data_IF_860881945343
#
_entry.id   IF_860881945343
#
_cell.length_a   1.000
_cell.length_b   1.000
_cell.length_c   1.000
_cell.angle_alpha   90.00
_cell.angle_beta   90.00
_cell.angle_gamma   90.00
#
_symmetry.space_group_name_H-M   'P 1'
#
loop_
_entity.id
_entity.type
_entity.pdbx_description
1 polymer ?
#
# COMPACT_ATOMS: atom_id res chain seq x y z
N UNK A 1 -2.42 2.04 -56.22
CA UNK A 1 -2.15 2.84 -55.36
C UNK A 1 -1.57 1.91 -54.01
N UNK A 2 -0.59 2.58 -53.50
CA UNK A 2 0.33 1.75 -51.96
C UNK A 2 -0.80 2.27 -51.04
N UNK A 3 -1.87 2.05 -49.78
CA UNK A 3 -1.91 2.46 -48.95
C UNK A 3 -1.20 2.51 -48.06
N UNK A 4 -0.59 3.85 -47.85
CA UNK A 4 0.24 3.72 -46.35
C UNK A 4 -0.33 3.75 -45.28
N UNK A 5 0.04 2.53 -44.89
CA UNK A 5 0.01 2.31 -43.56
C UNK A 5 -0.08 3.24 -42.41
N UNK A 6 -0.99 4.26 -41.75
CA UNK A 6 -0.84 4.91 -41.10
C UNK A 6 -0.32 4.48 -39.80
N UNK A 7 1.20 5.01 -39.08
CA UNK A 7 1.70 4.49 -37.99
C UNK A 7 0.98 4.48 -37.09
N UNK A 8 0.62 3.64 -36.40
CA UNK A 8 -0.14 3.37 -34.60
C UNK A 8 0.64 4.31 -34.08
N UNK A 9 -0.35 5.46 -33.90
CA UNK A 9 -0.12 6.48 -32.75
C UNK A 9 1.05 5.73 -31.19
N UNK A 10 2.36 6.36 -31.66
CA UNK A 10 2.99 6.18 -30.87
C UNK A 10 2.40 6.22 -29.29
N UNK A 11 2.89 5.01 -28.16
CA UNK A 11 2.35 5.06 -27.77
C UNK A 11 2.84 6.13 -26.31
N UNK A 12 2.05 6.76 -25.66
CA UNK A 12 2.14 7.94 -24.60
C UNK A 12 3.86 7.95 -24.26
N UNK A 13 4.46 9.33 -24.52
CA UNK A 13 5.92 8.68 -23.34
C UNK A 13 5.86 9.00 -22.27
N UNK A 14 6.51 7.41 -21.43
CA UNK A 14 6.15 8.02 -20.25
C UNK A 14 6.22 8.77 -19.24
N UNK A 15 7.15 9.63 -19.68
CA UNK A 15 7.09 11.05 -18.70
C UNK A 15 5.78 11.76 -19.41
N UNK A 16 5.05 11.86 -20.16
CA UNK A 16 3.38 12.54 -20.02
C UNK A 16 2.82 11.17 -19.54
N UNK A 17 3.25 10.08 -19.36
CA UNK A 17 2.38 9.38 -17.90
C UNK A 17 2.89 10.21 -16.63
N UNK A 18 3.89 10.43 -16.57
CA UNK A 18 3.91 10.86 -15.00
C UNK A 18 3.39 12.46 -15.28
N UNK A 19 3.85 12.68 -15.78
CA UNK A 19 3.40 14.37 -15.98
C UNK A 19 1.98 14.47 -15.50
N UNK A 20 1.28 13.44 -16.20
CA UNK A 20 0.08 13.41 -15.53
C UNK A 20 -0.82 12.73 -15.34
N UNK A 21 -0.10 11.52 -14.34
CA UNK A 21 -0.07 11.37 -12.91
C UNK A 21 -0.01 12.41 -11.95
N UNK A 22 0.77 13.12 -11.97
CA UNK A 22 0.87 14.51 -10.98
C UNK A 22 -0.52 15.67 -11.41
N UNK A 23 -0.32 15.71 -12.63
CA UNK A 23 -1.91 16.83 -13.23
C UNK A 23 -3.06 16.13 -12.60
N UNK A 24 -3.79 14.40 -12.48
CA UNK A 24 -4.65 14.15 -11.71
C UNK A 24 -4.69 13.99 -10.49
N UNK A 25 -3.40 14.13 -9.85
CA UNK A 25 -3.24 14.12 -8.49
C UNK A 25 -3.08 15.76 -8.02
N UNK A 26 -2.95 17.03 -8.62
CA UNK A 26 -3.11 17.89 -8.28
C UNK A 26 -4.96 17.69 -8.74
N UNK A 27 -5.48 17.90 -9.81
CA UNK A 27 -7.48 17.52 -9.64
C UNK A 27 -7.57 17.24 -8.50
N UNK A 28 -6.95 15.87 -7.95
CA UNK A 28 -7.84 15.41 -6.83
C UNK A 28 -7.22 15.50 -5.45
N UNK A 29 -6.48 16.84 -4.88
CA UNK A 29 -6.13 17.03 -4.08
C UNK A 29 -7.09 17.07 -2.88
N UNK A 30 -8.21 17.67 -3.13
CA UNK A 30 -9.40 18.21 -2.04
C UNK A 30 -9.83 16.45 -1.47
N UNK A 31 -9.88 15.41 -2.91
CA UNK A 31 -10.85 14.38 -2.44
C UNK A 31 -9.30 13.93 -1.44
N UNK A 32 -7.95 13.57 -1.75
CA UNK A 32 -6.53 13.07 -1.55
C UNK A 32 -7.19 13.70 0.34
N UNK A 33 -7.18 15.01 0.90
CA UNK A 33 -7.38 15.93 1.87
C UNK A 33 -8.78 14.84 2.71
N UNK A 34 -9.50 15.15 2.16
CA UNK A 34 -10.92 14.53 2.72
C UNK A 34 -10.92 13.20 3.15
N UNK A 35 -10.34 12.15 2.07
CA UNK A 35 -9.41 10.73 2.92
C UNK A 35 -8.90 10.74 3.61
N UNK A 36 -7.60 11.42 3.71
CA UNK A 36 -6.45 11.69 4.98
C UNK A 36 -7.44 12.22 6.24
N UNK A 37 -8.15 13.20 6.30
CA UNK A 37 -8.70 13.31 7.20
C UNK A 37 -9.93 12.24 7.86
N UNK A 38 -10.59 11.57 6.76
CA UNK A 38 -11.30 10.50 7.15
C UNK A 38 -10.71 9.42 7.89
N UNK A 39 -9.21 9.42 7.99
CA UNK A 39 -8.29 7.91 8.49
C UNK A 39 -7.84 8.52 9.82
N UNK A 40 -8.00 9.92 9.84
CA UNK A 40 -6.85 10.45 10.53
C UNK A 40 -7.98 11.02 12.02
N UNK A 41 -9.51 11.87 11.89
CA UNK A 41 -10.24 12.14 12.61
C UNK A 41 -10.12 11.46 13.54
N UNK A 42 -10.43 9.94 13.82
CA UNK A 42 -10.79 9.26 15.17
C UNK A 42 -9.52 9.80 15.97
N UNK A 43 -8.29 10.09 15.75
CA UNK A 43 -7.02 9.75 16.74
C UNK A 43 -6.78 11.45 16.80
N UNK A 44 -7.33 12.20 16.04
CA UNK A 44 -7.33 13.71 15.96
C UNK A 44 -8.34 14.05 17.43
N UNK A 45 -9.50 13.26 17.37
CA UNK A 45 -10.24 13.49 18.34
C UNK A 45 -9.76 12.98 20.00
N UNK A 46 -8.91 11.56 19.61
CA UNK A 46 -8.27 11.50 20.83
C UNK A 46 -7.38 12.65 21.29
N UNK A 47 -6.60 13.15 20.71
CA UNK A 47 -5.97 14.54 20.85
C UNK A 47 -6.69 15.20 21.28
N UNK A 48 -7.80 15.99 21.16
CA UNK A 48 -8.55 17.19 21.67
C UNK A 48 -8.91 16.44 22.73
N UNK A 49 -9.66 15.38 23.23
CA UNK A 49 -10.35 15.04 24.02
C UNK A 49 -9.40 14.59 25.52
N UNK A 50 -8.08 14.14 24.88
CA UNK A 50 -6.69 14.26 26.03
C UNK A 50 -6.26 15.76 26.35
N UNK A 51 -6.52 16.49 25.03
CA UNK A 51 -6.19 17.79 25.46
C UNK A 51 -7.29 18.52 26.93
N UNK A 52 -8.42 18.56 26.57
CA UNK A 52 -9.19 18.99 27.58
C UNK A 52 -9.27 18.34 28.83
N UNK A 53 -9.18 17.04 28.80
CA UNK A 53 -8.67 16.02 30.14
C UNK A 53 -7.63 16.85 30.82
N UNK A 54 -6.56 17.19 30.38
CA UNK A 54 -5.30 17.56 31.04
C UNK A 54 -5.72 19.06 31.62
N UNK A 55 -6.63 19.74 31.02
CA UNK A 55 -6.77 20.95 30.83
C UNK A 55 -7.81 21.22 31.97
N UNK A 56 -8.41 19.84 32.51
CA UNK A 56 -9.67 19.92 33.71
C UNK A 56 -8.45 18.91 34.60
N UNK A 57 -7.40 18.01 34.63
CA UNK A 57 -6.70 17.61 35.73
C UNK A 57 -5.74 18.88 36.30
N UNK A 58 -6.05 19.58 35.82
CA UNK A 58 -4.54 21.09 36.28
C UNK A 58 -5.34 21.60 37.05
N UNK A 59 -6.78 21.24 37.47
CA UNK A 59 -7.47 21.76 38.22
C UNK A 59 -8.01 20.40 39.73
N UNK A 60 -6.71 19.42 39.90
CA UNK A 60 -6.75 19.05 41.00
C UNK A 60 -7.96 18.33 41.19
N UNK A 61 -9.15 18.00 39.94
CA UNK A 61 -10.34 16.84 40.16
C UNK A 61 -10.23 15.24 39.84
N UNK A 62 -9.28 14.77 39.35
CA UNK A 62 -9.17 13.65 39.69
C UNK A 62 -8.25 12.77 40.64
N UNK A 63 -9.33 11.19 41.14
CA UNK A 63 -8.37 10.94 41.94
C UNK A 63 -8.31 8.91 41.24
N UNK A 64 -7.49 8.28 42.04
CA UNK A 64 -6.66 7.17 41.41
C UNK A 64 -7.87 6.19 40.55
N UNK A 65 -8.90 6.07 41.01
CA UNK A 65 -10.17 5.49 40.71
C UNK A 65 -10.18 5.64 38.99
N UNK A 66 -10.90 7.23 38.98
CA UNK A 66 -10.68 7.82 37.56
C UNK A 66 -10.14 7.56 36.40
N UNK A 67 -8.67 7.20 36.62
CA UNK A 67 -7.20 6.89 35.73
C UNK A 67 -7.77 5.11 35.59
N UNK A 68 -8.21 3.93 36.21
CA UNK A 68 -8.76 3.02 35.86
C UNK A 68 -9.95 3.18 34.94
N UNK A 69 -10.94 4.20 35.27
CA UNK A 69 -12.11 4.16 34.83
C UNK A 69 -11.94 4.81 32.59
N UNK A 70 -10.93 5.54 32.68
CA UNK A 70 -10.29 6.37 31.51
C UNK A 70 -9.67 5.40 31.01
N UNK A 71 -8.90 4.35 31.57
CA UNK A 71 -7.64 3.30 30.31
C UNK A 71 -8.83 2.09 30.10
N UNK A 72 -10.13 1.81 30.75
CA UNK A 72 -10.96 0.89 30.54
C UNK A 72 -12.06 1.73 28.93
N UNK A 73 -11.75 3.12 28.57
CA UNK A 73 -12.89 3.60 28.43
C UNK A 73 -11.59 4.04 26.39
N UNK A 74 -10.50 3.96 27.20
CA UNK A 74 -9.56 4.86 25.84
C UNK A 74 -9.01 3.53 25.20
N UNK A 75 -8.56 1.89 25.61
CA UNK A 75 -8.30 1.11 24.60
C UNK A 75 -9.38 0.49 24.20
N UNK A 76 -10.82 0.57 24.04
CA UNK A 76 -11.91 0.00 23.31
C UNK A 76 -11.59 1.18 22.51
N UNK A 77 -11.86 2.64 22.65
CA UNK A 77 -11.75 3.30 21.80
C UNK A 77 -10.37 3.40 19.97
N UNK A 78 -8.98 3.47 21.12
CA UNK A 78 -8.20 2.97 20.11
C UNK A 78 -8.44 1.75 19.48
N UNK A 79 -8.62 0.59 19.74
CA UNK A 79 -8.92 -0.86 18.85
C UNK A 79 -9.93 -0.26 17.89
N UNK A 80 -10.84 0.59 18.86
CA UNK A 80 -12.49 0.80 17.07
C UNK A 80 -11.62 1.98 16.42
N UNK A 81 -10.90 3.17 16.65
CA UNK A 81 -10.04 3.77 15.42
C UNK A 81 -9.23 2.80 15.33
N UNK A 82 -8.32 1.94 15.29
CA UNK A 82 -7.24 1.11 14.69
C UNK A 82 -7.89 -0.04 13.76
N UNK A 83 -9.15 0.02 14.22
CA UNK A 83 -9.92 -0.95 12.85
C UNK A 83 -10.48 -0.39 12.00
N UNK A 84 -11.39 1.03 12.31
CA UNK A 84 -11.89 1.72 11.23
C UNK A 84 -10.85 2.66 10.35
N UNK A 85 -10.04 3.13 11.02
CA UNK A 85 -8.92 3.50 10.19
C UNK A 85 -8.39 2.47 9.33
N UNK A 86 -8.33 1.11 8.87
CA UNK A 86 -7.57 0.28 8.73
C UNK A 86 -8.49 0.00 7.55
N UNK A 87 -10.52 -0.35 7.95
CA UNK A 87 -10.75 -0.02 6.89
C UNK A 87 -10.69 1.19 5.60
N UNK A 88 -10.86 1.87 6.49
CA UNK A 88 -10.88 3.62 5.30
C UNK A 88 -9.81 3.29 4.72
N UNK A 89 -8.19 3.30 5.11
CA UNK A 89 -6.65 2.52 4.40
C UNK A 89 -7.17 1.81 3.18
N UNK A 90 -7.74 0.85 3.31
CA UNK A 90 -7.84 -0.38 2.31
C UNK A 90 -8.87 -0.07 1.37
N UNK A 91 -10.19 0.86 1.66
CA UNK A 91 -10.96 1.34 0.48
C UNK A 91 -10.15 2.81 -0.11
N UNK A 92 -9.36 3.37 0.49
CA UNK A 92 -8.84 4.83 -0.18
C UNK A 92 -7.73 3.95 -0.90
N UNK A 93 -6.92 3.15 -0.82
CA UNK A 93 -5.96 2.18 -1.05
C UNK A 93 -6.56 1.31 -2.83
N UNK A 94 -7.57 1.00 -2.73
CA UNK A 94 -8.66 0.46 -3.68
C UNK A 94 -8.71 1.66 -4.45
N UNK A 95 -9.10 2.91 -4.06
CA UNK A 95 -9.58 3.82 -4.94
C UNK A 95 -7.95 4.48 -5.68
N UNK A 96 -7.22 4.78 -5.10
CA UNK A 96 -5.84 5.15 -5.35
C UNK A 96 -5.64 4.47 -6.78
N UNK A 97 -6.02 2.94 -6.85
CA UNK A 97 -5.92 2.08 -7.74
C UNK A 97 -6.73 2.02 -8.80
N UNK A 98 -7.60 2.28 -8.74
CA UNK A 98 -8.95 2.49 -9.68
C UNK A 98 -8.73 4.27 -10.13
N UNK A 99 -7.95 4.93 -9.82
CA UNK A 99 -7.64 6.41 -10.44
C UNK A 99 -7.05 6.16 -11.42
N UNK A 100 -5.68 5.41 -10.80
CA UNK A 100 -4.23 5.09 -12.13
C UNK A 100 -5.05 4.58 -13.11
N UNK A 101 -5.83 3.02 -12.72
CA UNK A 101 -6.72 2.98 -13.73
C UNK A 101 -7.42 3.60 -14.62
N UNK A 102 -8.27 4.05 -14.70
CA UNK A 102 -9.06 4.88 -14.81
C UNK A 102 -8.90 5.82 -15.85
N UNK A 103 -7.56 6.41 -15.54
CA UNK A 103 -6.78 7.19 -16.03
C UNK A 103 -5.94 6.78 -17.53
N UNK A 104 -5.62 5.68 -17.26
CA UNK A 104 -5.09 5.09 -18.77
C UNK A 104 -6.40 4.80 -19.32
N UNK A 105 -6.89 3.95 -18.94
CA UNK A 105 -8.94 3.41 -19.89
C UNK A 105 -9.21 4.90 -20.32
N UNK A 106 -8.69 5.79 -20.28
CA UNK A 106 -8.97 7.67 -20.77
C UNK A 106 -10.91 7.93 -20.35
N UNK A 107 -10.54 6.72 -18.79
CA UNK A 107 -12.23 7.32 -18.39
C UNK A 107 -12.24 8.15 -17.13
N UNK A 108 -12.29 8.93 -17.38
CA UNK A 108 -12.62 10.04 -16.19
C UNK A 108 -13.46 9.80 -15.28
N UNK A 109 -13.07 9.73 -14.39
CA UNK A 109 -13.91 9.23 -13.04
C UNK A 109 -13.88 9.96 -11.68
N UNK A 110 -14.95 10.77 -11.30
CA UNK A 110 -15.13 11.61 -10.54
C UNK A 110 -14.57 11.11 -9.12
N UNK A 111 -14.32 11.92 -8.11
CA UNK A 111 -14.30 11.48 -6.73
C UNK A 111 -15.28 10.44 -6.08
N UNK A 112 -16.18 10.82 -6.35
CA UNK A 112 -17.41 9.98 -5.69
C UNK A 112 -17.82 9.05 -6.49
N UNK A 113 -17.91 8.98 -7.61
CA UNK A 113 -17.31 7.34 -8.05
C UNK A 113 -16.62 6.82 -8.06
N UNK A 114 -14.85 7.09 -7.92
CA UNK A 114 -14.14 6.43 -7.26
C UNK A 114 -14.17 5.85 -6.16
N UNK A 115 -14.36 6.60 -4.89
CA UNK A 115 -15.27 5.80 -3.90
C UNK A 115 -16.21 5.16 -3.69
N UNK A 116 -17.27 5.03 -4.61
CA UNK A 116 -18.63 4.38 -5.00
C UNK A 116 -17.91 2.89 -5.28
N UNK A 117 -16.86 2.64 -6.41
CA UNK A 117 -16.58 1.51 -7.22
C UNK A 117 -15.73 0.69 -5.97
N UNK A 118 -14.69 1.43 -5.24
CA UNK A 118 -13.88 1.22 -4.10
C UNK A 118 -14.34 0.42 -3.08
N UNK A 119 -15.45 1.18 -2.65
CA UNK A 119 -16.32 0.51 -1.48
C UNK A 119 -17.07 -1.34 -2.03
N UNK A 120 -17.82 -0.76 -2.97
CA UNK A 120 -18.12 -1.89 -3.65
C UNK A 120 -16.88 -3.24 -3.92
N UNK A 121 -16.03 -2.67 -4.21
CA UNK A 121 -14.82 -4.01 -4.49
C UNK A 121 -14.17 -4.28 -3.62
N UNK A 122 -14.05 -3.39 -1.92
CA UNK A 122 -13.91 -4.15 -0.54
C UNK A 122 -13.99 -5.57 -0.59
N UNK A 123 -15.02 -6.07 -0.57
CA UNK A 123 -15.04 -7.37 -0.11
C UNK A 123 -14.49 -8.65 -0.38
N UNK A 124 -14.55 -8.66 -2.50
CA UNK A 124 -13.86 -9.03 -3.45
C UNK A 124 -12.66 -8.75 -3.19
N UNK A 125 -12.06 -7.38 -3.12
CA UNK A 125 -10.73 -7.45 -2.81
C UNK A 125 -10.14 -7.56 -1.58
N UNK A 126 -10.81 -7.48 -0.54
CA UNK A 126 -10.29 -8.69 0.80
C UNK A 126 -10.37 -9.67 1.00
N UNK A 127 -11.24 -10.48 -0.18
CA UNK A 127 -11.37 -11.64 -0.07
C UNK A 127 -10.09 -12.29 -0.52
N UNK A 128 -9.88 -12.05 -1.69
CA UNK A 128 -8.88 -12.01 -2.58
C UNK A 128 -7.04 -11.81 -1.48
N UNK A 129 -7.48 -10.91 -0.93
CA UNK A 129 -5.71 -10.51 -0.25
C UNK A 129 -6.44 -11.75 1.27
N UNK A 130 -7.11 -12.02 1.48
CA UNK A 130 -6.83 -13.23 2.33
C UNK A 130 -6.59 -14.60 1.98
N UNK A 131 -6.75 -14.98 0.81
CA UNK A 131 -6.29 -16.12 -0.38
C UNK A 131 -4.75 -16.00 -0.09
N UNK A 132 -4.40 -14.62 -0.47
CA UNK A 132 -3.02 -14.36 -1.00
C UNK A 132 -2.20 -14.11 0.53
N UNK A 133 -3.10 -14.09 1.61
CA UNK A 133 -1.94 -13.89 2.69
C UNK A 133 -1.86 -15.60 3.49
N UNK A 134 -3.11 -15.87 3.51
CA UNK A 134 -3.02 -17.62 3.76
C UNK A 134 -2.03 -18.29 3.19
N UNK A 135 -1.96 -18.37 1.38
CA UNK A 135 -0.81 -18.92 0.63
C UNK A 135 0.47 -18.09 0.87
N UNK A 136 0.35 -17.25 1.30
CA UNK A 136 1.89 -16.41 0.88
C UNK A 136 2.81 -16.14 2.49
N UNK A 137 1.99 -15.88 3.28
CA UNK A 137 2.20 -15.39 4.21
C UNK A 137 1.91 -16.62 5.69
N UNK A 138 0.81 -16.71 5.54
CA UNK A 138 0.57 -17.48 6.95
C UNK A 138 1.31 -19.10 6.88
N UNK A 139 1.02 -19.60 5.81
CA UNK A 139 1.56 -21.09 5.63
C UNK A 139 3.06 -21.56 5.58
N UNK A 140 3.60 -20.09 5.19
CA UNK A 140 5.18 -20.01 5.38
C UNK A 140 5.50 -19.56 6.54
N UNK A 141 5.14 -18.77 6.99
CA UNK A 141 5.34 -18.12 8.30
C UNK A 141 5.47 -19.47 9.00
N UNK A 142 4.35 -19.91 9.79
CA UNK A 142 4.48 -20.99 10.00
C UNK A 142 5.26 -21.72 10.21
N UNK A 143 5.65 -22.39 8.74
CA UNK A 143 6.10 -23.44 8.71
C UNK A 143 8.17 -23.08 9.09
N UNK A 144 8.51 -22.09 8.62
CA UNK A 144 9.20 -21.25 9.08
C UNK A 144 9.72 -20.75 10.85
N UNK A 145 8.97 -20.32 11.72
CA UNK A 145 8.31 -20.35 12.95
C UNK A 145 8.68 -21.83 13.85
N UNK A 146 8.01 -22.82 13.41
CA UNK A 146 8.09 -24.18 13.51
C UNK A 146 9.51 -24.94 13.18
N UNK A 147 9.89 -24.53 12.19
CA UNK A 147 11.49 -25.07 11.50
C UNK A 147 12.67 -24.38 12.83
N UNK A 148 12.09 -22.91 13.41
CA UNK A 148 13.01 -22.18 14.04
C UNK A 148 13.01 -22.87 15.23
N UNK A 149 11.55 -22.87 16.04
CA UNK A 149 11.23 -23.87 17.16
C UNK A 149 12.35 -25.23 17.28
N UNK A 150 12.15 -26.08 16.31
CA UNK A 150 13.04 -27.01 16.02
C UNK A 150 14.48 -27.38 15.68
N UNK A 151 14.87 -26.05 15.12
CA UNK A 151 16.27 -25.55 15.21
C UNK A 151 17.00 -25.42 16.93
N UNK A 152 16.09 -24.23 17.39
CA UNK A 152 16.85 -23.57 18.86
C UNK A 152 16.02 -25.46 19.69
N UNK A 153 15.46 -26.46 19.57
CA UNK A 153 15.42 -27.43 20.85
C UNK A 153 16.62 -28.62 20.05
N UNK A 154 17.29 -28.41 18.94
CA UNK A 154 18.22 -29.59 18.71
C UNK A 154 19.01 -28.40 18.75
N UNK A 155 19.64 -27.36 18.53
CA UNK A 155 20.68 -26.74 18.89
C UNK A 155 21.41 -26.41 20.09
N UNK A 156 20.01 -25.80 20.83
CA UNK A 156 21.07 -25.15 22.55
C UNK A 156 21.40 -26.60 22.81
N UNK A 157 20.17 -28.11 23.24
CA UNK A 157 20.92 -28.61 24.35
C UNK A 157 22.29 -29.44 23.83
N UNK A 158 22.85 -29.60 22.21
CA UNK A 158 23.94 -29.67 22.21
C UNK A 158 25.45 -29.17 22.08
N UNK A 159 25.06 -27.75 22.70
CA UNK A 159 26.06 -26.71 23.36
C UNK A 159 25.73 -26.74 25.04
N UNK A 160 24.45 -26.79 25.27
CA UNK A 160 24.45 -27.19 27.01
C UNK A 160 25.20 -27.68 27.78
N UNK A 161 25.82 -28.96 27.29
CA UNK A 161 26.17 -30.14 27.19
C UNK A 161 27.86 -30.14 28.69
N UNK A 162 28.65 -28.93 27.63
CA UNK A 162 30.10 -28.36 27.94
C UNK A 162 30.38 -27.38 27.43
N UNK A 163 29.38 -26.28 27.36
CA UNK A 163 29.82 -24.87 27.32
C UNK A 163 29.79 -24.10 28.37
N UNK A 164 30.23 -22.76 28.39
CA UNK A 164 29.87 -21.67 29.33
C UNK A 164 28.23 -21.36 28.82
N UNK A 165 28.09 -20.39 29.94
CA UNK A 165 26.47 -19.36 29.42
C UNK A 165 26.87 -19.10 28.51
N UNK A 166 28.49 -17.68 27.80
CA UNK A 166 28.42 -16.77 27.26
C UNK A 166 27.99 -17.79 25.54
N UNK A 167 28.50 -19.08 25.77
CA UNK A 167 28.51 -19.01 24.26
C UNK A 167 27.35 -19.66 23.84
N UNK A 168 26.33 -20.53 24.58
CA UNK A 168 24.74 -20.51 24.40
C UNK A 168 24.05 -19.57 24.11
N UNK A 169 24.12 -17.96 24.50
CA UNK A 169 24.00 -16.67 24.80
C UNK A 169 24.06 -16.66 23.20
N UNK A 170 25.71 -16.53 23.11
CA UNK A 170 25.96 -16.24 21.57
C UNK A 170 25.33 -16.74 20.91
N UNK A 171 24.95 -17.78 20.14
CA UNK A 171 24.56 -19.25 19.34
C UNK A 171 23.13 -18.38 19.54
N UNK A 172 22.37 -18.31 20.31
CA UNK A 172 21.00 -18.22 20.63
C UNK A 172 20.59 -16.80 19.54
N UNK A 173 21.60 -15.33 19.93
CA UNK A 173 21.71 -14.49 19.30
C UNK A 173 21.68 -14.33 17.74
N UNK A 174 22.79 -15.74 17.59
CA UNK A 174 23.03 -15.49 16.14
C UNK A 174 21.41 -16.11 15.61
N UNK A 175 21.56 -17.37 16.09
CA UNK A 175 20.04 -17.98 15.32
C UNK A 175 19.01 -16.70 15.09
N UNK A 176 18.90 -16.39 16.34
CA UNK A 176 17.61 -15.38 15.90
C UNK A 176 18.03 -14.05 15.25
N UNK A 177 19.28 -13.48 14.86
CA UNK A 177 19.43 -12.59 14.06
C UNK A 177 19.59 -13.57 12.35
N UNK A 178 19.93 -14.16 12.31
CA UNK A 178 19.95 -15.11 11.04
C UNK A 178 17.97 -15.30 10.73
N UNK A 179 16.94 -15.51 12.05
CA UNK A 179 15.92 -15.79 11.49
C UNK A 179 15.08 -14.48 10.86
N UNK A 180 15.42 -13.26 11.91
CA UNK A 180 15.36 -12.06 11.39
C UNK A 180 15.69 -11.65 10.33
N UNK A 181 16.73 -11.68 9.84
CA UNK A 181 17.50 -11.52 8.46
C UNK A 181 16.29 -12.43 7.16
N UNK A 182 16.51 -13.65 7.57
CA UNK A 182 15.56 -14.27 6.83
C UNK A 182 14.07 -14.04 6.55
N UNK A 183 13.18 -13.58 7.55
CA UNK A 183 12.07 -13.56 7.39
C UNK A 183 12.02 -11.49 6.77
N UNK A 184 13.07 -11.14 6.67
CA UNK A 184 12.79 -9.58 5.79
C UNK A 184 13.31 -9.64 4.72
N UNK A 185 14.31 -10.80 4.12
CA UNK A 185 14.18 -11.26 2.43
C UNK A 185 13.08 -12.08 1.89
N UNK A 186 12.47 -12.86 2.84
CA UNK A 186 11.06 -13.58 2.48
C UNK A 186 10.18 -12.30 2.37
N UNK A 187 10.03 -11.06 3.41
CA UNK A 187 9.04 -10.13 3.11
C UNK A 187 9.33 -9.03 2.00
N UNK A 188 10.60 -9.37 1.59
CA UNK A 188 11.16 -8.48 0.23
C UNK A 188 10.59 -9.64 -1.17
N UNK A 189 11.21 -10.58 -1.00
CA UNK A 189 10.77 -11.48 -1.62
C UNK A 189 9.36 -11.42 -2.50
N UNK A 190 8.47 -11.87 -1.05
CA UNK A 190 6.59 -11.92 -1.47
C UNK A 190 6.61 -10.14 -2.24
N UNK A 191 7.10 -9.12 -1.46
CA UNK A 191 6.85 -7.69 -2.09
C UNK A 191 6.99 -7.84 -3.76
N UNK A 192 8.08 -8.32 -3.99
CA UNK A 192 8.63 -7.97 -5.22
C UNK A 192 7.28 -9.57 -6.18
N UNK A 193 7.05 -10.69 -5.76
CA UNK A 193 6.18 -11.34 -6.17
C UNK A 193 4.79 -11.20 -6.36
N UNK A 194 4.40 -10.06 -5.09
CA UNK A 194 3.03 -9.92 -5.52
C UNK A 194 2.44 -8.24 -5.73
N UNK A 195 3.55 -8.07 -6.43
CA UNK A 195 3.75 -6.82 -7.31
C UNK A 195 2.54 -6.41 -8.56
N UNK A 196 2.05 -7.19 -8.59
CA UNK A 196 1.14 -7.00 -10.28
C UNK A 196 -0.04 -7.60 -9.38
N UNK A 197 -0.40 -8.43 -8.36
CA UNK A 197 -1.73 -9.20 -8.33
C UNK A 197 -3.07 -8.28 -7.64
N UNK A 198 -2.41 -6.71 -7.71
CA UNK A 198 -4.01 -6.32 -7.48
C UNK A 198 -4.88 -5.86 -9.36
N UNK A 199 -3.23 -4.99 -9.96
CA UNK A 199 -3.78 -4.65 -11.16
C UNK A 199 -4.63 -5.89 -11.95
N UNK A 200 -3.79 -7.77 -11.60
CA UNK A 200 -4.08 -8.71 -12.44
C UNK A 200 -5.71 -8.88 -11.88
N UNK A 201 -6.03 -8.51 -10.40
CA UNK A 201 -7.06 -8.80 -10.08
C UNK A 201 -8.67 -7.73 -10.65
N UNK A 202 -7.78 -6.66 -11.24
CA UNK A 202 -8.53 -5.49 -11.73
C UNK A 202 -8.76 -6.05 -13.01
N UNK A 203 -8.72 -6.36 -13.20
CA UNK A 203 -8.72 -6.56 -15.07
C UNK A 203 -9.56 -7.87 -15.45
N UNK A 204 -9.33 -8.68 -14.31
CA UNK A 204 -9.95 -10.16 -14.48
C UNK A 204 -11.60 -10.08 -13.75
N UNK A 205 -11.29 -8.75 -12.91
CA UNK A 205 -12.80 -8.63 -11.82
C UNK A 205 -14.14 -8.44 -12.84
N UNK A 206 -14.74 -9.74 -12.55
CA UNK A 206 -16.05 -9.95 -13.17
C UNK A 206 -16.39 -11.01 -13.92
N UNK A 207 -15.16 -11.48 -14.86
CA UNK A 207 -15.07 -12.59 -15.54
C UNK A 207 -15.04 -13.71 -14.92
N UNK A 208 -15.13 -14.78 -15.38
CA UNK A 208 -15.55 -16.31 -14.41
C UNK A 208 -13.75 -16.84 -14.19
N UNK A 209 -12.66 -15.77 -14.55
CA UNK A 209 -11.27 -16.13 -13.87
C UNK A 209 -11.58 -16.68 -12.57
N UNK A 210 -10.45 -18.11 -12.37
CA UNK A 210 -10.62 -18.60 -11.70
C UNK A 210 -9.44 -17.90 -10.86
N UNK A 211 -9.09 -17.96 -9.68
CA UNK A 211 -7.95 -17.50 -8.67
C UNK A 211 -6.71 -17.96 -8.90
N UNK A 212 -6.50 -19.62 -9.64
CA UNK A 212 -5.64 -19.97 -10.36
C UNK A 212 -4.75 -19.42 -11.13
N UNK A 213 -6.01 -18.82 -12.11
CA UNK A 213 -5.58 -18.51 -13.75
C UNK A 213 -5.03 -16.78 -13.59
N UNK A 214 -5.80 -16.28 -12.20
CA UNK A 214 -4.75 -14.79 -11.93
C UNK A 214 -3.02 -15.37 -11.07
N UNK A 215 -3.25 -16.16 -10.34
CA UNK A 215 -1.38 -16.86 -10.28
C UNK A 215 -0.43 -16.96 -11.40
N UNK A 216 -1.28 -17.59 -12.35
CA UNK A 216 -0.29 -18.29 -13.52
C UNK A 216 -0.32 -16.91 -13.89
N UNK A 217 -1.07 -15.80 -14.53
CA UNK A 217 -0.60 -14.62 -15.06
C UNK A 217 0.20 -13.87 -14.36
N UNK A 218 0.12 -13.49 -12.64
CA UNK A 218 1.28 -13.24 -11.84
C UNK A 218 2.65 -13.92 -12.43
N UNK A 219 2.74 -15.04 -12.20
CA UNK A 219 3.84 -15.84 -12.71
C UNK A 219 4.47 -15.53 -14.25
N UNK A 220 3.56 -15.44 -14.95
CA UNK A 220 4.19 -15.00 -16.24
C UNK A 220 4.80 -13.91 -16.40
N UNK A 221 3.63 -12.62 -16.17
CA UNK A 221 4.21 -11.42 -15.84
C UNK A 221 5.70 -11.07 -14.89
N UNK A 222 5.84 -11.76 -13.91
CA UNK A 222 6.85 -11.72 -13.14
C UNK A 222 8.15 -12.66 -14.07
N UNK A 223 7.79 -13.42 -14.92
CA UNK A 223 9.05 -14.34 -15.53
C UNK A 223 9.71 -13.11 -16.38
N UNK A 224 8.94 -12.33 -16.95
CA UNK A 224 9.53 -11.60 -17.90
C UNK A 224 9.79 -10.42 -17.54
N UNK A 225 9.62 -10.02 -16.32
CA UNK A 225 10.27 -8.55 -15.90
C UNK A 225 11.59 -8.98 -15.33
N UNK A 226 12.02 -10.11 -15.39
CA UNK A 226 13.55 -10.38 -14.94
C UNK A 226 14.30 -10.56 -15.72
N UNK A 227 14.01 -10.92 -17.45
CA UNK A 227 15.16 -10.72 -18.59
C UNK A 227 15.42 -9.06 -18.53
N UNK A 228 16.70 -9.23 -19.41
CA UNK A 228 17.43 -8.50 -19.71
C UNK A 228 17.21 -7.43 -20.74
N UNK A 229 16.04 -7.62 -21.82
CA UNK A 229 15.33 -6.85 -22.47
C UNK A 229 14.55 -6.31 -21.78
N UNK A 230 13.74 -6.63 -20.74
CA UNK A 230 12.88 -5.98 -19.90
C UNK A 230 13.81 -4.71 -19.15
N UNK A 231 14.34 -5.10 -18.63
CA UNK A 231 15.52 -4.17 -17.79
C UNK A 231 15.78 -2.83 -18.49
N UNK A 232 16.10 -3.50 -19.61
CA UNK A 232 17.02 -2.68 -20.51
C UNK A 232 15.61 -1.31 -21.40
N UNK A 233 14.71 -2.17 -22.08
CA UNK A 233 13.70 -1.82 -22.26
C UNK A 233 12.61 -0.34 -21.35
N UNK A 234 12.64 -1.14 -20.07
CA UNK A 234 12.46 -0.25 -19.06
C UNK A 234 13.43 1.23 -18.18
N UNK A 235 14.47 0.75 -18.77
CA UNK A 235 15.57 2.03 -18.27
C UNK A 235 15.29 3.07 -19.83
N UNK A 236 15.50 2.61 -21.00
CA UNK A 236 15.40 3.36 -21.84
C UNK A 236 14.04 4.30 -22.44
N UNK A 237 13.11 3.11 -21.70
CA UNK A 237 11.54 4.21 -21.98
C UNK A 237 11.08 5.26 -20.49
N UNK A 238 11.62 4.86 -19.40
CA UNK A 238 11.90 5.67 -18.13
C UNK A 238 12.68 7.07 -17.93
N UNK A 239 13.61 6.95 -18.58
CA UNK A 239 15.16 8.13 -18.63
C UNK A 239 15.30 8.48 -16.72
N UNK A 240 16.31 9.36 -17.03
CA UNK A 240 16.98 9.74 -15.77
C UNK A 240 16.03 10.65 -15.15
N UNK A 241 15.33 11.37 -15.89
CA UNK A 241 14.04 12.72 -15.58
C UNK A 241 13.04 12.37 -15.17
N UNK A 242 12.38 11.36 -15.56
CA UNK A 242 11.09 10.76 -14.95
C UNK A 242 11.02 10.46 -13.48
N UNK A 243 12.26 9.77 -13.25
CA UNK A 243 12.50 9.14 -11.71
C UNK A 243 12.35 10.45 -11.06
N UNK A 244 12.89 11.63 -11.23
CA UNK A 244 13.03 12.99 -10.55
C UNK A 244 11.57 13.24 -10.27
N UNK A 245 10.89 13.35 -11.25
CA UNK A 245 9.62 13.29 -11.31
C UNK A 245 8.50 13.31 -10.14
N UNK A 246 9.00 11.47 -9.90
CA UNK A 246 7.90 10.76 -8.88
C UNK A 246 8.57 11.37 -7.50
N UNK A 247 10.04 11.80 -7.47
CA UNK A 247 10.82 11.86 -5.92
C UNK A 247 10.30 13.69 -6.16
N UNK A 248 10.05 14.16 -7.21
CA UNK A 248 9.19 15.98 -7.06
C UNK A 248 7.97 15.66 -6.11
N UNK A 249 6.78 14.58 -7.03
CA UNK A 249 5.58 14.60 -6.81
C UNK A 249 5.22 13.92 -4.91
N UNK A 250 6.71 13.04 -4.98
CA UNK A 250 6.49 12.85 -3.20
C UNK A 250 7.15 14.06 -2.42
N UNK A 251 7.71 14.94 -2.88
CA UNK A 251 8.44 15.67 -2.16
C UNK A 251 7.58 16.57 -2.19
N UNK A 252 6.65 16.92 -3.19
CA UNK A 252 5.66 18.43 -2.97
C UNK A 252 4.38 18.08 -2.28
N UNK A 253 4.17 16.78 -2.39
CA UNK A 253 3.31 16.13 -1.04
C UNK A 253 3.61 16.62 0.42
N UNK A 254 4.52 15.94 0.12
CA UNK A 254 5.34 16.18 1.83
C UNK A 254 5.74 17.73 1.84
N UNK A 255 6.25 18.48 1.43
CA UNK A 255 6.08 19.53 1.23
C UNK A 255 4.90 21.02 1.37
N UNK A 256 3.85 20.29 1.01
CA UNK A 256 2.29 20.79 1.05
C UNK A 256 2.35 20.61 2.98
N UNK A 257 2.40 19.61 3.33
CA UNK A 257 2.34 18.91 4.18
C UNK A 257 3.06 19.52 5.76
N UNK A 258 4.57 20.50 5.10
CA UNK A 258 5.12 20.85 5.95
C UNK A 258 5.90 22.53 6.41
N UNK A 259 5.08 22.56 4.86
CA UNK A 259 5.61 24.18 4.80
C UNK A 259 3.99 25.20 5.10
N UNK A 260 2.95 24.57 5.88
CA UNK A 260 2.33 25.86 6.33
C UNK A 260 2.01 25.84 7.87
N UNK A 261 3.61 25.13 8.26
CA UNK A 261 3.10 24.85 9.82
C UNK A 261 4.34 25.42 10.59
N UNK A 262 4.71 26.88 10.52
CA UNK A 262 5.36 27.35 11.63
C UNK A 262 4.32 28.50 12.99
N UNK A 263 5.19 27.36 13.88
CA UNK A 263 4.66 28.00 15.20
C UNK A 263 3.52 28.01 15.83
N UNK A 264 2.80 26.93 15.84
CA UNK A 264 1.30 27.05 16.79
C UNK A 264 1.68 25.98 17.67
N UNK A 265 0.81 25.58 18.82
CA UNK A 265 0.71 25.17 20.06
C UNK A 265 0.59 23.34 20.58
N UNK A 266 0.99 23.39 21.67
CA UNK A 266 1.31 21.58 21.44
C UNK A 266 0.01 20.85 21.15
N UNK A 267 -1.15 21.25 21.61
CA UNK A 267 -2.18 20.87 20.19
C UNK A 267 -2.36 20.61 18.86
N UNK A 268 -2.38 21.62 18.46
CA UNK A 268 -2.61 22.01 17.35
C UNK A 268 -1.32 20.93 16.38
N UNK A 269 0.04 21.45 17.01
CA UNK A 269 1.13 20.49 16.39
C UNK A 269 1.06 18.77 17.00
N UNK A 270 0.12 18.48 17.60
CA UNK A 270 0.58 17.05 17.58
C UNK A 270 -0.97 16.62 16.90
N UNK A 271 -2.10 17.57 16.19
CA UNK A 271 -2.92 16.80 15.45
C UNK A 271 -2.18 17.09 14.21
N UNK A 272 -1.14 18.15 13.60
CA UNK A 272 -0.74 18.29 12.48
C UNK A 272 0.33 17.44 12.52
N UNK A 273 1.12 17.15 13.45
CA UNK A 273 2.14 15.33 12.98
C UNK A 273 0.95 14.56 12.95
N UNK A 274 -0.12 13.99 13.49
CA UNK A 274 -0.72 12.39 12.78
C UNK A 274 -1.26 12.92 11.46
N UNK A 275 -2.05 14.19 11.04
CA UNK A 275 -1.94 14.51 9.76
C UNK A 275 -1.07 13.95 8.93
N UNK A 276 -0.22 14.98 8.70
CA UNK A 276 1.24 15.03 8.02
C UNK A 276 2.00 13.28 8.27
N UNK A 277 2.09 12.79 8.86
CA UNK A 277 2.25 11.59 8.83
C UNK A 277 1.46 10.63 8.03
N UNK A 278 0.12 10.82 8.33
CA UNK A 278 -0.92 9.80 7.52
C UNK A 278 -0.59 10.80 5.52
N UNK A 279 -0.68 11.49 5.59
CA UNK A 279 -0.68 12.70 4.02
C UNK A 279 0.63 11.98 3.84
N UNK A 280 2.05 12.09 3.94
CA UNK A 280 3.47 11.40 3.70
C UNK A 280 3.10 9.61 2.98
N UNK A 281 2.60 9.10 3.93
CA UNK A 281 2.16 7.68 3.65
C UNK A 281 1.73 7.63 2.84
N UNK A 282 0.19 8.48 2.48
CA UNK A 282 -0.85 8.11 1.31
C UNK A 282 0.18 8.11 0.11
N UNK A 283 0.91 9.36 0.23
CA UNK A 283 2.06 9.95 -1.17
C UNK A 283 2.77 8.86 -1.66
N UNK A 284 3.65 8.73 -0.60
CA UNK A 284 4.16 6.94 -1.03
C UNK A 284 3.65 6.01 -1.66
N UNK A 285 2.77 5.80 -0.83
CA UNK A 285 1.80 4.32 -0.96
C UNK A 285 1.52 4.77 -2.75
N UNK A 286 0.79 5.84 -3.01
CA UNK A 286 0.47 6.25 -4.53
C UNK A 286 1.77 6.25 -5.09
N UNK A 287 2.95 7.01 -4.74
CA UNK A 287 3.76 6.74 -5.76
C UNK A 287 4.58 4.96 -6.17
N UNK A 288 4.11 4.24 -4.92
CA UNK A 288 4.58 3.01 -5.17
C UNK A 288 3.42 2.49 -6.14
N UNK A 289 1.89 2.59 -5.59
CA UNK A 289 1.06 2.11 -6.98
C UNK A 289 1.41 2.36 -8.58
N UNK A 290 1.81 3.79 -8.44
CA UNK A 290 1.99 4.12 -9.70
C UNK A 290 3.28 3.32 -10.20
N UNK A 291 4.18 3.01 -9.41
CA UNK A 291 5.56 2.44 -9.86
C UNK A 291 5.05 0.86 -10.50
N UNK A 292 4.27 0.31 -9.51
CA UNK A 292 4.28 -0.79 -9.53
C UNK A 292 3.36 -0.83 -10.98
N UNK A 293 2.01 -0.35 -11.46
CA UNK A 293 1.38 -0.18 -12.59
C UNK A 293 2.16 0.08 -13.67
N UNK A 294 3.30 1.06 -13.64
CA UNK A 294 3.92 1.31 -14.80
C UNK A 294 5.13 -0.19 -15.12
N UNK A 295 5.29 -0.95 -13.78
CA UNK A 295 6.04 -2.51 -14.01
C UNK A 295 5.02 -3.15 -14.58
N UNK A 296 3.85 -2.89 -14.16
CA UNK A 296 2.57 -4.01 -14.57
C UNK A 296 2.18 -3.89 -16.08
N UNK A 297 2.00 -2.48 -17.07
CA UNK A 297 1.69 -2.43 -18.67
C UNK A 297 3.07 -2.39 -19.28
N UNK A 298 4.13 -2.62 -18.60
CA UNK A 298 5.41 -3.06 -19.48
C UNK A 298 5.52 -4.44 -19.55
N UNK A 299 5.56 -4.83 -18.57
CA UNK A 299 5.14 -6.54 -18.11
C UNK A 299 4.06 -6.99 -19.08
N UNK A 300 2.82 -6.69 -19.43
CA UNK A 300 1.69 -6.82 -20.35
C UNK A 300 1.86 -6.50 -21.45
N UNK A 301 2.91 -5.29 -21.85
CA UNK A 301 3.26 -5.54 -23.64
C UNK A 301 3.70 -6.53 -23.82
N UNK A 302 5.15 -6.95 -23.31
CA UNK A 302 6.14 -8.22 -23.27
C UNK A 302 5.70 -9.15 -23.53
N UNK A 303 4.57 -9.70 -22.68
CA UNK A 303 3.93 -10.71 -22.87
C UNK A 303 2.64 -11.11 -23.79
N UNK A 304 1.93 -9.90 -24.06
CA UNK A 304 0.52 -9.91 -25.11
C UNK A 304 0.85 -9.19 -25.75
N UNK A 305 1.92 -8.19 -26.52
CA UNK A 305 2.01 -7.15 -26.99
C UNK A 305 1.27 -6.26 -26.89
N UNK A 306 0.42 -5.65 -26.14
CA UNK A 306 -1.27 -4.73 -25.82
C UNK A 306 -0.26 -4.74 -24.45
N UNK A 307 -0.37 -3.11 -24.19
CA UNK A 307 -0.37 -2.58 -22.99
C UNK A 307 -1.39 -2.83 -21.55
N UNK A 308 -2.91 -3.04 -22.32
CA UNK A 308 -4.02 -2.84 -21.63
C UNK A 308 -5.01 -3.63 -21.75
N UNK A 309 -5.67 -4.28 -20.69
CA UNK A 309 -6.87 -4.50 -20.77
C UNK A 309 -8.30 -4.14 -20.28
N UNK A 310 -9.10 -3.46 -21.00
CA UNK A 310 -10.37 -2.58 -20.56
C UNK A 310 -11.33 -3.51 -19.88
N UNK A 311 -11.38 -3.63 -18.61
CA UNK A 311 -12.30 -4.39 -18.01
C UNK A 311 -13.72 -3.12 -17.87
N UNK A 312 -14.65 -3.90 -18.94
CA UNK A 312 -15.80 -2.87 -18.84
C UNK A 312 -16.59 -3.17 -17.21
N UNK A 313 -16.24 -4.45 -16.81
CA UNK A 313 -17.12 -4.95 -16.04
C UNK A 313 -17.31 -3.55 -14.27
N UNK A 314 -15.91 -3.38 -14.45
CA UNK A 314 -15.58 -2.74 -13.04
C UNK A 314 -16.26 -1.04 -13.70
N UNK A 315 -16.55 -0.58 -14.69
CA UNK A 315 -17.24 0.45 -15.26
C UNK A 315 -18.69 0.32 -15.21
N UNK A 316 -19.42 -0.84 -15.59
CA UNK A 316 -21.06 -0.74 -15.30
C UNK A 316 -21.24 -0.91 -14.21
N UNK A 317 -19.95 -1.20 -12.86
CA UNK A 317 -20.55 -1.07 -11.82
C UNK A 317 -20.88 0.15 -11.64
N UNK A 318 -20.79 1.38 -12.41
CA UNK A 318 -20.99 2.59 -12.33
C UNK A 318 -22.38 2.98 -13.09
N UNK A 319 -22.71 2.26 -14.29
CA UNK A 319 -24.09 2.06 -14.89
C UNK A 319 -25.49 1.35 -13.92
N UNK A 320 -25.15 0.90 -12.69
CA UNK A 320 -26.21 -0.13 -12.32
C UNK A 320 -26.46 0.58 -11.66
N UNK A 321 -27.03 1.84 -11.18
CA UNK A 321 -27.89 2.84 -10.60
C UNK A 321 -28.69 3.90 -11.53
N UNK A 322 -29.37 3.46 -12.71
CA UNK A 322 -30.51 4.29 -13.40
C UNK A 322 -32.01 3.74 -12.48
#
# INVERSE_FOLDING_TARGET
>A
EIKSQQPSPLPPSYKEIFEEIGRQLKLRKSALFKRIFLITWPYILLIIVSYVLNLIYDFKSFSQDQTFTYLKILIPYLLVAAFYSSIVRFIFKIEKQIWIDSFFDKKNLEPSESWRIAKKLFWPAFAFRIKLWLRYYFIPIVVIIIAFGLLIQVFVPTFNSSNSYEIILNSSLILFAVFVIGLVAYGYYLKTKLRYTYFIFLDKFGTASSYKSMLEEMNKLNNVSKSETFKKSLILSIGANSLNSIAQLAIESISFGVSQFGNTGKMVGNIMRVYGEEASRQATDLGNIAAQYVLYRFARKEVYGTEQEVNENIYKMFVSKS
#
